data_IF_620283091616
#
_entry.id   IF_620283091616
#
_cell.length_a   1.000
_cell.length_b   1.000
_cell.length_c   1.000
_cell.angle_alpha   90.00
_cell.angle_beta   90.00
_cell.angle_gamma   90.00
#
_symmetry.space_group_name_H-M   'P 1'
#
loop_
_entity.id
_entity.type
_entity.pdbx_description
1 polymer ?
#
# COMPACT_ATOMS: atom_id res chain seq x y z
N UNK A 1 -6.24 -1.20 -24.18
CA UNK A 1 -5.58 0.19 -24.21
C UNK A 1 -4.39 0.29 -25.21
N UNK A 2 -5.36 1.03 -25.98
CA UNK A 2 -4.62 1.25 -27.70
C UNK A 2 -3.95 2.17 -28.00
N UNK A 3 -3.72 3.35 -26.58
CA UNK A 3 -2.88 4.31 -27.03
C UNK A 3 -2.08 4.73 -26.10
N UNK A 4 -0.80 3.88 -26.25
CA UNK A 4 0.11 4.26 -24.58
C UNK A 4 1.21 4.71 -25.54
N UNK A 5 2.06 5.93 -24.84
CA UNK A 5 3.09 6.72 -25.55
C UNK A 5 4.22 6.42 -23.93
N UNK A 6 5.13 5.99 -24.10
CA UNK A 6 6.23 6.07 -23.43
C UNK A 6 7.43 7.71 -23.71
N UNK A 7 7.08 8.27 -22.75
CA UNK A 7 7.25 9.55 -22.65
C UNK A 7 9.20 9.99 -22.23
N UNK A 8 9.42 8.51 -21.03
CA UNK A 8 10.37 9.51 -20.82
C UNK A 8 10.68 7.48 -20.04
N UNK A 9 12.14 7.15 -20.11
CA UNK A 9 12.65 6.17 -18.88
C UNK A 9 13.55 6.56 -18.55
N UNK A 10 13.84 6.26 -17.01
CA UNK A 10 14.39 6.72 -16.15
C UNK A 10 15.23 5.38 -16.01
N UNK A 11 17.11 5.83 -16.23
CA UNK A 11 17.70 4.59 -16.20
C UNK A 11 18.15 4.05 -14.81
N UNK A 12 18.24 2.68 -15.05
CA UNK A 12 18.77 1.85 -13.53
C UNK A 12 20.48 1.61 -13.71
N UNK A 13 20.89 0.98 -12.96
CA UNK A 13 20.57 0.13 -11.91
C UNK A 13 19.81 0.64 -10.61
N UNK A 14 20.71 1.51 -10.31
CA UNK A 14 19.94 2.64 -8.29
C UNK A 14 18.63 2.79 -8.87
N UNK A 15 17.84 3.17 -7.78
CA UNK A 15 16.56 4.12 -7.76
C UNK A 15 17.10 5.39 -7.48
N UNK A 16 16.37 6.38 -8.77
CA UNK A 16 17.00 7.96 -8.67
C UNK A 16 16.18 8.29 -7.11
N UNK A 17 17.17 9.42 -6.76
CA UNK A 17 16.96 10.63 -6.15
C UNK A 17 15.56 11.24 -6.34
N UNK A 18 14.94 11.88 -5.41
CA UNK A 18 14.07 13.03 -5.66
C UNK A 18 14.22 13.84 -6.34
N UNK A 19 15.26 14.66 -6.63
CA UNK A 19 15.94 15.30 -7.87
C UNK A 19 15.91 15.22 -8.88
N UNK A 20 16.63 13.89 -9.22
CA UNK A 20 16.58 13.46 -10.20
C UNK A 20 15.32 13.00 -11.01
N UNK A 21 14.38 12.28 -10.31
CA UNK A 21 13.00 12.25 -10.62
C UNK A 21 12.35 13.36 -10.72
N UNK A 22 12.80 14.62 -10.20
CA UNK A 22 12.38 16.10 -11.05
C UNK A 22 12.85 16.43 -12.55
N UNK A 23 14.15 16.13 -12.73
CA UNK A 23 14.60 16.52 -13.93
C UNK A 23 14.26 15.85 -15.13
N UNK A 24 13.89 14.55 -15.13
CA UNK A 24 12.67 13.75 -15.99
C UNK A 24 11.32 14.01 -16.08
N UNK A 25 10.86 14.59 -14.91
CA UNK A 25 9.07 15.19 -15.60
C UNK A 25 9.16 16.75 -15.29
N UNK A 26 10.44 17.73 -15.65
CA UNK A 26 10.01 18.43 -16.08
C UNK A 26 9.95 19.34 -17.15
N UNK A 27 10.12 18.42 -18.61
CA UNK A 27 10.36 18.76 -19.47
C UNK A 27 8.41 17.70 -19.67
N UNK A 28 8.29 17.28 -19.50
CA UNK A 28 7.01 16.35 -19.47
C UNK A 28 5.78 17.62 -18.90
N UNK A 29 6.16 17.82 -17.64
CA UNK A 29 5.49 19.16 -16.91
C UNK A 29 5.14 20.61 -17.74
N UNK A 30 6.47 20.64 -18.71
CA UNK A 30 7.12 21.90 -19.40
C UNK A 30 5.61 21.46 -20.55
N UNK A 31 5.74 20.70 -21.30
CA UNK A 31 4.97 20.40 -22.30
C UNK A 31 3.63 20.66 -22.54
N UNK A 32 2.86 19.91 -21.16
CA UNK A 32 1.37 19.69 -20.38
C UNK A 32 1.19 21.37 -19.97
N UNK A 33 2.17 22.06 -19.66
CA UNK A 33 1.81 23.21 -18.85
C UNK A 33 1.71 24.35 -19.75
N UNK A 34 2.50 24.43 -21.20
CA UNK A 34 2.05 24.81 -22.23
C UNK A 34 1.03 24.83 -23.24
N UNK A 35 0.76 23.28 -23.70
CA UNK A 35 -0.43 22.69 -23.62
C UNK A 35 -2.03 23.35 -23.32
N UNK A 36 -1.66 23.70 -21.64
CA UNK A 36 -2.66 24.15 -21.09
C UNK A 36 -2.88 25.64 -21.47
N UNK A 37 -2.25 26.18 -21.33
CA UNK A 37 -2.11 27.49 -21.38
C UNK A 37 -2.87 27.89 -22.80
N UNK A 38 -1.90 27.18 -23.76
CA UNK A 38 -1.63 28.26 -25.14
C UNK A 38 -2.62 26.74 -26.33
N UNK A 39 -2.79 25.67 -25.88
CA UNK A 39 -3.59 24.64 -26.46
C UNK A 39 -2.46 24.60 -28.36
N UNK A 40 -2.93 23.61 -28.71
CA UNK A 40 -2.55 23.21 -30.10
C UNK A 40 -3.87 23.34 -30.86
N UNK A 41 -3.72 24.14 -32.08
CA UNK A 41 -4.45 24.44 -33.08
C UNK A 41 -4.50 23.15 -33.97
N UNK A 42 -5.11 22.80 -34.13
CA UNK A 42 -5.80 21.43 -35.38
C UNK A 42 -6.51 21.66 -36.84
N UNK A 43 -5.88 22.39 -37.47
CA UNK A 43 -6.58 22.90 -38.80
C UNK A 43 -7.75 22.27 -39.06
N UNK A 44 -8.21 20.91 -39.30
CA UNK A 44 -9.01 19.54 -39.92
C UNK A 44 -8.84 18.65 -38.54
N UNK A 45 -10.10 18.55 -38.30
CA UNK A 45 -10.48 16.70 -38.00
C UNK A 45 -12.02 16.33 -38.20
N UNK A 46 -11.73 15.66 -38.32
CA UNK A 46 -12.47 14.15 -38.91
C UNK A 46 -14.13 15.06 -38.26
N UNK A 47 -14.15 14.95 -37.15
CA UNK A 47 -15.11 15.94 -36.58
C UNK A 47 -15.59 17.70 -36.23
N UNK A 48 -14.22 18.13 -36.86
CA UNK A 48 -14.40 19.49 -36.51
C UNK A 48 -13.35 20.11 -38.32
N UNK A 49 -14.14 20.05 -39.44
CA UNK A 49 -13.49 20.47 -40.61
C UNK A 49 -12.45 21.72 -40.79
N UNK A 50 -13.37 22.48 -40.15
CA UNK A 50 -13.08 23.95 -39.62
C UNK A 50 -11.77 24.71 -38.84
N UNK A 51 -11.36 23.46 -37.98
CA UNK A 51 -10.20 23.58 -37.16
C UNK A 51 -10.88 23.58 -35.93
N UNK A 52 -9.88 22.85 -34.79
CA UNK A 52 -10.31 22.87 -32.95
C UNK A 52 -8.83 23.32 -32.91
N UNK A 53 -9.26 23.91 -31.52
CA UNK A 53 -8.15 24.54 -30.52
C UNK A 53 -8.34 23.27 -29.21
N UNK A 54 -7.08 22.17 -29.14
CA UNK A 54 -7.20 21.08 -28.15
C UNK A 54 -6.23 21.82 -26.90
N UNK A 55 -6.46 20.99 -26.07
CA UNK A 55 -5.94 20.97 -24.60
C UNK A 55 -5.24 20.35 -24.14
N UNK A 56 -4.55 19.74 -23.81
CA UNK A 56 -3.95 18.00 -23.15
C UNK A 56 -3.33 18.65 -21.50
N UNK A 57 -4.10 18.12 -20.61
CA UNK A 57 -3.63 17.47 -19.73
C UNK A 57 -2.95 16.73 -18.33
N UNK A 58 -2.76 16.52 -17.43
CA UNK A 58 -2.09 15.36 -16.25
C UNK A 58 -3.57 14.88 -15.66
N UNK A 59 -4.55 14.23 -16.45
CA UNK A 59 -5.34 14.31 -15.25
C UNK A 59 -5.00 13.45 -13.63
N UNK A 60 -4.01 12.42 -13.85
CA UNK A 60 -3.81 11.35 -12.91
C UNK A 60 -2.08 11.31 -12.87
N UNK A 61 -1.74 11.08 -11.36
CA UNK A 61 -0.41 10.19 -11.33
C UNK A 61 -0.85 8.87 -10.43
N UNK A 62 -0.40 8.07 -11.39
CA UNK A 62 -0.32 6.40 -11.12
C UNK A 62 0.76 5.93 -11.00
N UNK A 63 1.03 5.59 -9.41
CA UNK A 63 2.08 4.59 -9.34
C UNK A 63 1.60 3.52 -7.99
N UNK A 64 2.42 2.64 -7.34
CA UNK A 64 2.80 2.68 -6.24
C UNK A 64 2.86 3.43 -5.36
N UNK A 65 2.31 3.20 -3.83
CA UNK A 65 2.64 4.20 -2.89
C UNK A 65 4.12 4.84 -2.83
N UNK A 66 5.02 4.43 -2.79
CA UNK A 66 6.34 4.81 -2.83
C UNK A 66 6.97 5.65 -4.10
N UNK A 67 6.91 5.10 -4.96
CA UNK A 67 7.12 6.02 -6.30
C UNK A 67 5.51 7.53 -6.30
N UNK A 68 4.06 6.86 -6.26
CA UNK A 68 3.41 7.83 -5.97
C UNK A 68 4.21 9.09 -5.54
N UNK A 69 4.34 8.72 -3.78
CA UNK A 69 5.50 9.88 -3.13
C UNK A 69 6.40 10.84 -3.72
N UNK A 70 7.11 10.22 -4.03
CA UNK A 70 8.40 10.31 -4.82
C UNK A 70 8.40 11.38 -5.97
N UNK A 71 7.24 11.26 -6.73
CA UNK A 71 6.93 11.84 -7.89
C UNK A 71 5.81 13.05 -7.75
N UNK A 72 5.08 13.14 -6.69
CA UNK A 72 4.33 14.33 -6.04
C UNK A 72 4.55 15.02 -5.44
N UNK A 73 6.08 14.66 -4.40
CA UNK A 73 6.53 15.12 -3.61
C UNK A 73 5.84 15.63 -2.03
N UNK A 74 4.54 14.10 -2.30
CA UNK A 74 4.03 14.09 -0.84
C UNK A 74 5.21 13.26 -0.37
N UNK A 75 4.93 13.55 1.11
CA UNK A 75 5.59 12.86 2.17
C UNK A 75 4.77 11.78 3.05
N UNK A 76 4.29 10.74 3.01
CA UNK A 76 3.18 10.01 3.59
C UNK A 76 3.48 8.36 3.62
N UNK A 77 3.66 8.00 5.25
CA UNK A 77 3.26 6.66 5.41
C UNK A 77 4.05 6.27 6.78
N UNK A 78 4.63 7.08 7.27
CA UNK A 78 5.47 6.85 8.93
C UNK A 78 5.41 8.09 9.58
N UNK A 79 4.15 9.33 9.00
CA UNK A 79 4.97 10.50 9.60
C UNK A 79 3.63 10.65 10.81
N UNK A 80 4.01 11.12 11.69
CA UNK A 80 2.91 11.30 12.85
C UNK A 80 1.74 12.24 12.15
N UNK A 81 1.60 13.28 11.68
CA UNK A 81 0.84 14.52 10.90
C UNK A 81 0.48 14.25 9.46
N UNK A 82 1.25 13.48 8.86
CA UNK A 82 0.89 13.46 7.77
C UNK A 82 0.79 12.16 6.97
N UNK A 83 -0.36 11.35 7.57
CA UNK A 83 -0.29 9.71 7.01
C UNK A 83 -0.90 9.47 6.17
N UNK A 84 -1.98 10.46 5.91
CA UNK A 84 -2.77 10.28 4.51
C UNK A 84 -2.73 11.39 3.20
N UNK A 85 -2.78 11.43 2.18
CA UNK A 85 -2.45 12.21 1.21
C UNK A 85 -4.21 13.06 0.68
N UNK A 86 -4.88 12.08 1.35
CA UNK A 86 -6.12 12.99 0.94
C UNK A 86 -6.96 13.96 1.60
N UNK A 87 -6.69 13.28 3.26
CA UNK A 87 -7.66 14.35 4.10
C UNK A 87 -6.04 14.21 5.40
N UNK A 88 -6.82 14.95 6.51
CA UNK A 88 -6.01 15.45 7.35
C UNK A 88 -6.01 13.92 8.69
N UNK A 89 -6.18 12.85 8.48
CA UNK A 89 -6.35 12.15 9.45
C UNK A 89 -4.53 11.84 10.19
N UNK A 90 -3.92 12.04 11.35
CA UNK A 90 -2.88 11.44 11.74
C UNK A 90 -2.89 10.10 12.16
N UNK A 91 -1.79 9.59 12.06
CA UNK A 91 -1.46 7.99 12.39
C UNK A 91 -2.01 7.51 14.08
N UNK A 92 -1.81 8.22 14.70
CA UNK A 92 -2.81 8.19 16.10
C UNK A 92 -4.30 8.13 15.95
N UNK A 93 -4.47 8.09 15.05
CA UNK A 93 -6.31 8.47 14.56
C UNK A 93 -6.66 7.70 13.37
N UNK A 94 -5.71 6.69 12.68
CA UNK A 94 -6.03 5.84 11.96
C UNK A 94 -6.88 4.62 12.19
N UNK A 95 -7.95 4.73 13.57
CA UNK A 95 -8.36 4.18 14.00
C UNK A 95 -10.28 4.59 14.29
N UNK A 96 -9.64 5.90 13.56
CA UNK A 96 -10.97 6.65 13.58
C UNK A 96 -11.70 6.45 12.33
N UNK A 97 -13.17 5.85 12.48
CA UNK A 97 -13.68 5.22 10.90
C UNK A 97 -15.26 6.48 11.00
N UNK A 98 -15.46 7.22 11.92
CA UNK A 98 -16.35 7.78 11.46
C UNK A 98 -16.01 8.94 10.28
N UNK A 99 -16.21 9.11 9.09
CA UNK A 99 -16.19 10.33 8.19
C UNK A 99 -16.41 11.28 7.98
N UNK A 100 -17.27 12.02 9.14
CA UNK A 100 -18.08 13.29 9.18
C UNK A 100 -17.03 14.00 10.07
N UNK A 101 -15.56 13.82 10.86
CA UNK A 101 -15.27 14.23 11.78
C UNK A 101 -14.37 14.88 11.24
N UNK A 102 -13.75 15.82 11.61
CA UNK A 102 -12.60 17.19 11.10
C UNK A 102 -11.01 16.69 10.44
N UNK A 103 -10.83 15.05 10.82
CA UNK A 103 -9.56 14.77 10.68
C UNK A 103 -9.96 13.97 9.56
N UNK A 104 -11.30 13.58 8.54
CA UNK A 104 -11.12 13.34 7.31
C UNK A 104 -11.80 14.49 6.11
N UNK A 105 -11.32 15.89 7.12
CA UNK A 105 -11.67 16.92 5.59
C UNK A 105 -10.69 16.39 5.02
N UNK A 106 -10.84 17.37 3.81
CA UNK A 106 -9.68 17.35 2.71
C UNK A 106 -8.22 18.25 3.04
N UNK A 107 -7.05 17.81 2.40
CA UNK A 107 -6.13 19.04 2.79
C UNK A 107 -5.92 20.30 2.48
N UNK A 108 -5.91 21.12 2.58
CA UNK A 108 -5.87 22.63 1.86
C UNK A 108 -4.87 22.55 0.69
N UNK A 109 -5.33 23.42 -1.12
CA UNK A 109 -3.76 22.53 -1.51
C UNK A 109 -3.11 23.82 -1.87
N UNK A 110 -4.01 25.22 -1.05
CA UNK A 110 -2.99 26.27 -1.25
C UNK A 110 -1.69 26.44 -0.07
N UNK A 111 -2.38 25.89 1.22
CA UNK A 111 -0.90 25.56 1.56
C UNK A 111 -0.17 24.40 1.70
N UNK A 112 -0.53 23.17 0.93
CA UNK A 112 0.18 22.26 0.27
C UNK A 112 0.86 23.35 -0.87
N UNK A 113 0.67 24.17 -1.36
CA UNK A 113 1.45 24.41 -2.58
C UNK A 113 2.71 25.83 -1.60
N UNK A 114 1.83 26.52 -1.50
CA UNK A 114 3.07 27.00 0.02
C UNK A 114 4.16 26.45 0.70
N UNK A 115 3.52 25.57 1.33
CA UNK A 115 4.48 24.67 2.13
C UNK A 115 5.74 24.18 0.94
N UNK A 116 5.20 23.47 -0.38
CA UNK A 116 5.98 23.18 -1.41
C UNK A 116 6.77 24.10 -1.78
N UNK A 117 6.55 25.67 -2.15
CA UNK A 117 7.24 26.26 -2.59
C UNK A 117 8.41 26.88 -1.57
N UNK A 118 7.93 27.26 -0.08
CA UNK A 118 8.68 27.29 1.10
C UNK A 118 10.08 26.18 1.20
N UNK A 119 9.81 24.89 0.86
CA UNK A 119 11.06 24.00 0.41
C UNK A 119 11.71 24.12 -0.79
N UNK A 120 11.11 24.57 -1.72
CA UNK A 120 12.11 24.93 -2.84
C UNK A 120 12.78 25.88 -2.69
N UNK A 121 12.40 27.06 -2.27
CA UNK A 121 12.88 28.25 -1.90
C UNK A 121 14.17 28.26 -1.04
N UNK A 122 14.71 27.11 0.02
CA UNK A 122 15.17 26.79 1.05
C UNK A 122 16.47 26.34 0.72
N UNK A 123 17.45 27.14 0.68
CA UNK A 123 18.82 26.69 0.78
C UNK A 123 19.45 25.31 1.38
N UNK A 124 18.90 25.71 2.96
CA UNK A 124 19.63 24.96 3.72
C UNK A 124 18.76 23.38 3.60
N UNK A 125 19.71 22.50 3.06
CA UNK A 125 19.44 21.09 3.25
C UNK A 125 19.03 20.78 4.79
N UNK A 126 19.10 20.80 5.74
CA UNK A 126 18.72 20.56 7.12
C UNK A 126 17.48 21.29 7.09
N UNK A 127 17.50 22.45 6.72
CA UNK A 127 16.27 23.50 7.03
C UNK A 127 15.12 22.55 6.04
N UNK A 128 15.10 22.27 5.06
CA UNK A 128 14.40 21.34 4.00
C UNK A 128 14.18 20.20 4.44
N UNK A 129 14.91 19.26 5.11
CA UNK A 129 14.45 18.11 6.03
C UNK A 129 13.00 18.26 7.15
N UNK A 130 13.63 19.84 7.67
CA UNK A 130 12.74 19.93 8.79
C UNK A 130 11.37 20.62 8.37
N UNK A 131 11.30 21.34 7.77
CA UNK A 131 10.18 21.85 6.28
C UNK A 131 9.20 20.32 5.69
N UNK A 132 9.53 19.55 4.96
CA UNK A 132 9.57 18.02 4.94
C UNK A 132 8.94 17.30 6.16
N UNK A 133 9.54 17.05 7.13
CA UNK A 133 8.97 16.67 8.35
C UNK A 133 7.27 17.12 8.73
N UNK A 134 7.74 18.87 8.80
CA UNK A 134 6.45 19.24 9.35
C UNK A 134 5.92 19.61 8.61
N UNK A 135 5.62 19.72 7.48
CA UNK A 135 4.69 20.04 6.14
C UNK A 135 4.09 19.01 5.58
N UNK A 136 4.92 18.01 5.31
CA UNK A 136 4.43 16.57 4.63
C UNK A 136 4.73 16.75 3.03
N UNK A 137 5.24 18.03 2.49
CA UNK A 137 5.04 18.45 1.36
C UNK A 137 6.68 18.52 0.67
N UNK A 138 7.36 18.32 -0.10
CA UNK A 138 8.42 19.29 -0.68
C UNK A 138 8.11 19.56 -2.28
N UNK A 139 9.04 20.09 -2.63
CA UNK A 139 8.60 20.63 -4.17
C UNK A 139 8.27 19.46 -5.43
N UNK A 140 7.77 19.35 -6.16
CA UNK A 140 7.58 18.73 -7.40
C UNK A 140 7.37 19.55 -8.62
N UNK A 141 8.02 19.10 -9.79
CA UNK A 141 7.21 20.17 -10.97
C UNK A 141 6.42 19.66 -11.37
N UNK A 142 5.34 19.31 -11.13
CA UNK A 142 3.36 18.82 -11.29
C UNK A 142 2.96 19.88 -10.47
N UNK A 143 3.40 21.02 -9.39
CA UNK A 143 3.11 22.25 -8.74
C UNK A 143 2.92 23.29 -9.48
N UNK A 144 4.12 23.18 -11.05
CA UNK A 144 3.96 24.32 -12.12
C UNK A 144 2.54 24.43 -12.59
N UNK A 145 1.66 23.10 -12.89
CA UNK A 145 0.70 23.32 -13.67
C UNK A 145 -0.51 23.68 -13.07
N UNK A 146 -1.36 24.87 -13.25
CA UNK A 146 -2.65 25.27 -12.51
C UNK A 146 -3.83 24.52 -12.10
N UNK A 147 -3.89 23.55 -12.72
CA UNK A 147 -4.95 22.36 -12.54
C UNK A 147 -4.54 21.51 -11.83
N UNK A 148 -3.27 21.65 -10.97
CA UNK A 148 -2.78 20.10 -10.29
C UNK A 148 -3.22 19.97 -9.00
N UNK A 149 -4.16 19.30 -8.62
CA UNK A 149 -4.05 19.30 -6.81
C UNK A 149 -3.88 17.72 -6.59
N UNK A 150 -2.23 17.53 -5.93
CA UNK A 150 -1.85 16.40 -5.41
C UNK A 150 -2.80 15.38 -4.38
N UNK A 151 -3.85 15.87 -4.19
CA UNK A 151 -4.62 15.49 -2.57
C UNK A 151 -5.84 14.72 -3.39
N UNK A 152 -6.42 15.18 -4.78
CA UNK A 152 -7.21 14.18 -5.99
C UNK A 152 -6.30 13.72 -7.25
N UNK A 153 -5.31 14.23 -7.69
CA UNK A 153 -4.45 13.95 -9.30
C UNK A 153 -3.87 12.64 -8.96
N UNK A 154 -2.89 12.13 -7.45
CA UNK A 154 -2.07 12.00 -6.77
C UNK A 154 -2.97 9.73 -6.84
N UNK A 155 -3.43 9.21 -7.44
CA UNK A 155 -4.62 8.14 -7.07
C UNK A 155 -3.98 7.59 -6.30
N UNK A 156 -4.75 6.76 -5.52
CA UNK A 156 -4.67 5.54 -4.83
C UNK A 156 -4.59 3.98 -5.01
N UNK A 157 -3.92 3.55 -6.33
CA UNK A 157 -3.90 2.31 -6.76
C UNK A 157 -4.58 0.98 -6.14
N UNK A 158 -5.40 0.79 -6.85
CA UNK A 158 -6.34 -0.52 -6.10
C UNK A 158 -5.30 -1.87 -6.12
N UNK A 159 -4.73 -2.42 -7.31
CA UNK A 159 -4.21 -2.64 -7.22
C UNK A 159 -3.02 -3.25 -5.97
N UNK A 160 -2.29 -2.38 -5.40
CA UNK A 160 -1.37 -2.18 -4.49
C UNK A 160 -1.79 -2.17 -3.24
N UNK A 161 -3.29 -1.20 -2.97
CA UNK A 161 -3.56 -0.62 -2.00
C UNK A 161 -4.82 -2.01 -1.43
N UNK A 162 -5.45 -2.33 -2.75
CA UNK A 162 -7.20 -3.37 -2.46
C UNK A 162 -6.16 -4.52 -2.58
N UNK A 163 -5.86 -4.84 -3.52
CA UNK A 163 -5.65 -6.44 -3.64
C UNK A 163 -4.12 -7.42 -3.01
N UNK A 164 -3.45 -5.89 -2.67
CA UNK A 164 -1.72 -6.83 -2.40
C UNK A 164 -1.79 -6.43 -0.61
N UNK A 165 -2.74 -5.37 -0.39
CA UNK A 165 -2.67 -4.29 0.66
C UNK A 165 -3.75 -5.48 1.60
N UNK A 166 -4.81 -4.86 1.28
CA UNK A 166 -6.47 -5.46 2.16
C UNK A 166 -6.72 -6.79 2.16
N UNK A 167 -6.65 -7.32 0.85
CA UNK A 167 -7.05 -8.97 0.44
C UNK A 167 -6.19 -10.06 1.24
N UNK A 168 -4.88 -9.44 1.19
CA UNK A 168 -3.77 -9.90 1.86
C UNK A 168 -3.73 -10.22 2.85
N UNK A 169 -3.83 -8.49 3.67
CA UNK A 169 -3.93 -8.99 4.61
C UNK A 169 -4.96 -9.64 5.26
N UNK A 170 -6.69 -8.96 5.06
CA UNK A 170 -7.52 -10.00 5.35
C UNK A 170 -6.98 -11.52 5.21
N UNK A 171 -6.75 -12.18 4.37
CA UNK A 171 -6.60 -13.56 4.48
C UNK A 171 -5.53 -13.82 5.66
N UNK A 172 -4.31 -13.40 5.15
CA UNK A 172 -2.89 -13.54 6.56
C UNK A 172 -3.39 -13.13 7.83
N UNK A 173 -4.01 -12.28 8.16
CA UNK A 173 -4.28 -11.71 9.39
C UNK A 173 -5.65 -11.80 10.63
N UNK A 174 -6.76 -11.58 9.43
CA UNK A 174 -8.05 -11.50 10.03
C UNK A 174 -8.65 -13.11 9.69
N UNK A 175 -8.13 -14.02 8.80
CA UNK A 175 -8.61 -15.23 8.63
C UNK A 175 -7.42 -15.90 9.26
N UNK A 176 -6.31 -16.31 9.34
CA UNK A 176 -4.95 -16.98 10.24
C UNK A 176 -4.63 -17.71 9.16
N UNK A 177 -4.79 -17.32 7.85
CA UNK A 177 -4.28 -18.60 6.57
C UNK A 177 -2.86 -18.55 6.60
N UNK A 178 -2.21 -17.86 7.22
CA UNK A 178 -0.69 -17.95 6.75
C UNK A 178 0.23 -17.79 8.43
N UNK A 179 1.32 -18.61 8.36
CA UNK A 179 2.48 -18.72 9.03
C UNK A 179 3.21 -17.37 8.35
N UNK A 180 3.58 -16.24 8.75
CA UNK A 180 3.90 -15.17 8.20
C UNK A 180 5.13 -15.44 7.65
N UNK A 181 5.02 -14.84 6.77
CA UNK A 181 6.54 -14.58 5.49
C UNK A 181 7.76 -13.33 6.79
N UNK A 182 8.92 -13.93 6.22
CA UNK A 182 9.90 -13.35 7.39
C UNK A 182 9.70 -12.04 7.04
N UNK A 183 9.04 -11.70 6.31
CA UNK A 183 9.26 -9.68 6.17
C UNK A 183 8.20 -8.81 7.19
N UNK A 184 7.03 -10.00 8.02
CA UNK A 184 6.55 -9.08 8.70
C UNK A 184 7.16 -9.62 10.37
N UNK A 185 8.63 -10.31 10.48
CA UNK A 185 9.07 -9.96 11.70
C UNK A 185 10.39 -9.20 11.58
N UNK A 186 10.66 -8.20 12.93
CA UNK A 186 11.46 -7.34 13.28
C UNK A 186 12.97 -7.96 12.96
N UNK A 187 13.30 -7.39 11.49
CA UNK A 187 14.90 -8.09 11.06
C UNK A 187 15.73 -8.09 12.58
N UNK A 188 16.39 -8.97 13.58
CA UNK A 188 17.54 -8.49 14.02
C UNK A 188 18.28 -7.70 14.12
N UNK A 189 18.58 -6.61 14.72
CA UNK A 189 19.36 -5.63 14.88
C UNK A 189 20.84 -6.05 14.33
N UNK A 190 21.28 -6.05 13.23
CA UNK A 190 22.43 -5.85 12.34
C UNK A 190 23.75 -5.47 13.46
N UNK A 191 24.18 -5.96 13.66
CA UNK A 191 25.73 -6.10 14.71
C UNK A 191 26.71 -5.27 14.43
N UNK A 192 26.48 -5.07 12.67
CA UNK A 192 27.15 -3.21 12.54
C UNK A 192 26.84 -2.12 13.30
N UNK A 193 25.31 -2.10 13.33
CA UNK A 193 24.69 -1.03 13.44
C UNK A 193 24.97 -0.78 15.01
N UNK A 194 24.79 -1.85 16.06
CA UNK A 194 25.00 -2.20 17.59
C UNK A 194 26.40 -1.53 17.44
N UNK A 195 27.37 -2.19 16.57
CA UNK A 195 29.06 -1.20 16.49
C UNK A 195 28.74 -0.10 16.55
N UNK A 196 28.25 0.36 15.61
CA UNK A 196 28.69 1.69 15.13
C UNK A 196 28.15 2.71 16.09
N UNK A 197 26.98 2.82 16.64
CA UNK A 197 26.05 2.94 18.07
C UNK A 197 27.39 3.10 19.13
N UNK A 198 27.88 1.98 19.67
CA UNK A 198 28.82 1.70 20.73
C UNK A 198 29.92 2.52 20.73
N UNK A 199 30.78 2.60 19.13
CA UNK A 199 31.62 3.29 18.53
C UNK A 199 31.42 5.14 19.18
N UNK A 200 30.08 5.43 18.33
CA UNK A 200 29.61 6.84 18.62
C UNK A 200 29.65 7.31 20.53
N UNK A 201 29.09 5.87 21.28
CA UNK A 201 28.84 6.14 22.63
C UNK A 201 30.55 6.12 23.26
N UNK A 202 32.10 5.82 22.40
CA UNK A 202 33.16 5.92 23.24
C UNK A 202 33.23 6.45 22.78
N UNK A 203 33.05 7.96 21.51
CA UNK A 203 34.38 8.57 20.73
C UNK A 203 33.60 9.60 21.96
N UNK A 204 32.95 10.16 23.09
CA UNK A 204 32.71 11.53 23.89
C UNK A 204 32.38 12.77 22.97
N UNK A 205 31.45 12.18 21.99
CA UNK A 205 30.81 13.35 20.65
C UNK A 205 29.99 13.45 21.25
N UNK A 206 29.20 13.46 22.75
CA UNK A 206 27.98 14.15 22.31
C UNK A 206 27.36 15.18 23.84
N UNK A 207 26.28 16.04 23.14
CA UNK A 207 26.07 17.61 23.73
C UNK A 207 25.27 16.79 24.95
N UNK A 208 25.23 17.58 26.23
CA UNK A 208 24.62 17.13 27.45
C UNK A 208 23.32 16.96 27.62
N UNK A 209 22.42 16.48 26.48
CA UNK A 209 21.25 16.52 26.64
C UNK A 209 20.68 14.84 26.78
N UNK A 210 21.71 14.19 27.25
CA UNK A 210 20.90 12.27 26.53
C UNK A 210 20.78 12.06 27.86
N UNK A 211 20.26 11.18 28.78
CA UNK A 211 20.38 10.82 29.85
C UNK A 211 20.17 9.03 30.37
N UNK A 212 20.37 8.20 28.89
CA UNK A 212 20.54 6.61 29.29
C UNK A 212 20.63 6.26 27.57
N UNK A 213 21.29 5.03 27.84
CA UNK A 213 21.53 4.08 26.79
C UNK A 213 20.56 3.50 26.08
N UNK A 214 19.30 3.77 26.65
CA UNK A 214 17.96 3.36 25.80
C UNK A 214 17.55 4.56 24.97
N UNK A 215 17.92 5.92 25.53
CA UNK A 215 17.63 6.94 24.60
C UNK A 215 18.50 6.60 23.06
N UNK A 216 19.74 6.44 23.25
CA UNK A 216 20.68 6.55 22.52
C UNK A 216 20.70 5.08 21.44
N UNK A 217 19.77 3.91 21.95
CA UNK A 217 19.69 3.16 21.01
C UNK A 217 18.56 3.33 20.21
N UNK A 218 17.24 3.87 20.94
CA UNK A 218 16.24 4.00 20.29
C UNK A 218 16.19 5.25 19.06
N UNK A 219 17.32 6.11 19.33
CA UNK A 219 17.75 6.89 17.93
C UNK A 219 18.34 6.28 16.91
N UNK A 220 19.62 5.79 16.99
CA UNK A 220 20.02 4.81 15.98
C UNK A 220 19.14 4.07 15.63
N UNK A 221 18.29 3.18 16.46
CA UNK A 221 17.43 2.40 15.07
C UNK A 221 16.22 3.12 14.28
N UNK A 222 16.11 4.44 15.12
CA UNK A 222 15.23 5.28 13.97
C UNK A 222 16.00 5.88 12.62
N UNK A 223 16.94 6.03 12.83
CA UNK A 223 17.93 6.68 11.92
C UNK A 223 18.15 5.55 11.15
N UNK A 224 18.09 4.35 11.04
CA UNK A 224 18.29 3.30 9.99
C UNK A 224 16.89 2.32 9.69
N UNK A 225 15.35 3.07 10.20
CA UNK A 225 14.34 2.62 9.89
C UNK A 225 13.58 1.37 10.87
N UNK A 226 14.71 0.73 11.77
CA UNK A 226 14.22 -0.18 12.26
C UNK A 226 13.25 0.05 13.48
N UNK A 227 11.72 0.12 13.81
CA UNK A 227 10.72 -0.04 14.84
C UNK A 227 11.20 -1.24 15.50
N UNK A 228 11.72 -1.00 17.07
CA UNK A 228 11.75 -1.84 18.04
C UNK A 228 10.37 -1.93 18.78
N UNK A 229 9.93 -2.91 18.52
CA UNK A 229 9.25 -3.00 19.98
C UNK A 229 9.27 -4.39 20.60
N UNK A 230 9.54 -3.53 21.97
CA UNK A 230 9.94 -4.65 22.94
C UNK A 230 9.01 -6.07 23.21
N UNK A 231 9.77 -7.16 23.40
CA UNK A 231 8.90 -8.06 24.44
C UNK A 231 9.12 -7.85 25.63
N UNK A 232 8.33 -7.81 26.35
CA UNK A 232 9.02 -7.99 27.59
C UNK A 232 8.33 -9.15 27.98
N UNK A 233 9.29 -10.49 28.78
CA UNK A 233 9.38 -11.24 29.56
C UNK A 233 10.50 -11.55 30.05
N UNK A 234 11.00 -11.98 30.96
CA UNK A 234 12.02 -12.46 31.81
C UNK A 234 13.03 -13.85 31.42
N UNK A 235 14.23 -13.30 31.93
CA UNK A 235 15.26 -14.75 32.02
C UNK A 235 16.32 -13.92 33.17
N UNK A 236 15.79 -15.04 34.23
CA UNK A 236 17.56 -15.13 35.67
C UNK A 236 17.62 -16.27 34.85
N UNK A 237 18.64 -16.47 34.73
CA UNK A 237 19.66 -17.78 35.33
C UNK A 237 19.00 -19.32 34.60
N UNK A 238 20.05 -19.84 33.47
CA UNK A 238 21.10 -20.56 33.54
C UNK A 238 21.37 -21.77 32.97
N UNK A 239 22.99 -21.34 32.54
CA UNK A 239 23.23 -22.63 31.31
C UNK A 239 22.95 -24.09 31.87
N UNK A 240 22.60 -24.71 30.34
CA UNK A 240 24.01 -25.86 29.63
C UNK A 240 23.49 -27.13 29.13
N UNK A 241 24.15 -27.50 28.11
CA UNK A 241 24.14 -28.38 27.87
C UNK A 241 23.12 -28.93 26.79
N UNK A 242 24.23 -29.48 25.50
CA UNK A 242 23.40 -29.46 24.05
C UNK A 242 22.78 -31.45 24.03
N UNK A 243 21.59 -32.09 23.67
CA UNK A 243 22.27 -32.83 22.49
C UNK A 243 20.79 -33.06 21.55
N UNK A 244 21.22 -33.82 20.21
CA UNK A 244 20.12 -33.21 19.33
C UNK A 244 19.48 -34.55 19.49
N UNK A 245 17.61 -33.73 19.26
CA UNK A 245 16.60 -34.93 19.71
C UNK A 245 16.28 -34.48 18.09
N UNK A 246 15.78 -35.69 17.41
CA UNK A 246 14.67 -35.91 15.89
C UNK A 246 13.72 -35.60 16.50
N UNK A 247 12.35 -35.30 15.45
CA UNK A 247 11.58 -34.80 15.30
C UNK A 247 10.60 -35.48 15.89
N UNK A 248 9.35 -35.15 17.08
CA UNK A 248 8.57 -36.09 17.31
C UNK A 248 7.09 -35.89 17.14
N UNK A 249 6.76 -36.62 16.40
CA UNK A 249 5.76 -36.23 15.63
C UNK A 249 4.49 -36.16 16.93
N UNK A 250 4.00 -35.30 16.99
CA UNK A 250 2.43 -34.88 17.72
C UNK A 250 1.18 -35.38 17.32
N UNK A 251 0.66 -36.66 18.06
CA UNK A 251 -0.65 -36.55 17.67
C UNK A 251 -1.49 -35.35 17.60
N UNK A 252 -2.38 -34.94 17.19
CA UNK A 252 -3.24 -34.29 16.98
C UNK A 252 -4.73 -34.85 17.45
N UNK A 253 -4.87 -34.03 18.42
CA UNK A 253 -6.70 -34.14 19.06
C UNK A 253 -7.08 -33.59 17.88
N UNK A 254 -8.90 -34.22 17.23
CA UNK A 254 -9.38 -33.30 16.54
C UNK A 254 -10.55 -32.15 17.75
N UNK A 255 -10.39 -31.05 16.26
CA UNK A 255 -11.53 -30.31 16.42
C UNK A 255 -11.63 -29.38 17.68
N UNK A 256 -10.68 -28.60 18.02
CA UNK A 256 -10.72 -27.43 19.21
C UNK A 256 -9.93 -26.10 18.50
N UNK A 257 -10.98 -24.92 18.95
CA UNK A 257 -10.77 -23.65 18.51
C UNK A 257 -8.78 -23.34 19.22
N UNK A 258 -7.60 -23.03 18.62
CA UNK A 258 -6.25 -22.95 19.15
C UNK A 258 -6.85 -21.72 20.37
N UNK A 259 -7.31 -22.50 21.44
CA UNK A 259 -7.47 -21.76 22.96
C UNK A 259 -6.31 -20.97 23.18
N UNK A 260 -4.92 -20.61 22.71
CA UNK A 260 -3.97 -20.10 22.96
C UNK A 260 -4.18 -18.78 22.13
N UNK A 261 -5.13 -18.24 21.11
CA UNK A 261 -5.17 -17.03 20.49
C UNK A 261 -6.53 -16.39 21.18
N UNK A 262 -6.49 -14.86 21.56
CA UNK A 262 -7.19 -14.23 22.18
C UNK A 262 -8.39 -13.92 21.31
N UNK A 263 -7.82 -13.99 20.01
CA UNK A 263 -8.52 -13.04 18.63
C UNK A 263 -9.50 -14.52 17.61
N UNK A 264 -10.72 -14.48 17.47
CA UNK A 264 -11.07 -15.26 16.68
C UNK A 264 -10.18 -15.35 14.88
N UNK A 265 -9.78 -16.65 14.99
CA UNK A 265 -9.12 -16.94 14.03
C UNK A 265 -9.32 -18.23 13.51
N UNK A 266 -9.03 -19.11 12.07
CA UNK A 266 -9.65 -20.22 11.77
C UNK A 266 -8.46 -21.16 12.72
N UNK A 267 -8.64 -22.49 12.72
CA UNK A 267 -7.92 -23.25 13.67
C UNK A 267 -6.92 -23.90 11.90
N UNK A 268 -5.83 -25.01 11.96
CA UNK A 268 -5.11 -25.51 11.19
C UNK A 268 -6.30 -26.42 10.53
N UNK A 269 -7.14 -26.99 10.87
CA UNK A 269 -7.93 -28.54 10.48
C UNK A 269 -8.46 -27.26 9.35
N UNK A 270 -9.68 -26.13 10.23
CA UNK A 270 -10.29 -25.46 8.82
C UNK A 270 -9.79 -24.67 7.93
N UNK A 271 -8.08 -24.54 8.01
CA UNK A 271 -7.43 -23.95 6.85
C UNK A 271 -7.26 -25.15 5.85
N UNK A 272 -7.06 -26.51 6.57
CA UNK A 272 -6.86 -27.58 5.46
C UNK A 272 -8.43 -27.68 4.81
N UNK A 273 -9.31 -27.40 5.28
CA UNK A 273 -10.48 -27.69 4.66
C UNK A 273 -10.88 -26.35 3.75
N UNK A 274 -10.60 -25.14 4.00
CA UNK A 274 -10.73 -24.27 3.18
C UNK A 274 -9.59 -24.68 1.75
N UNK A 275 -8.58 -24.70 1.71
CA UNK A 275 -7.30 -25.34 0.67
C UNK A 275 -8.05 -26.67 0.22
N UNK A 276 -8.29 -27.51 0.71
CA UNK A 276 -9.22 -28.18 -0.21
C UNK A 276 -10.28 -28.36 -0.61
N UNK A 277 -11.18 -27.14 -0.40
CA UNK A 277 -12.10 -27.07 -1.31
C UNK A 277 -11.76 -25.90 -1.88
N UNK A 278 -10.88 -25.22 -1.94
CA UNK A 278 -10.25 -24.36 -3.45
C UNK A 278 -9.66 -25.22 -4.32
N UNK A 279 -9.44 -26.54 -4.16
CA UNK A 279 -8.82 -27.26 -5.37
C UNK A 279 -9.92 -28.48 -5.64
N UNK A 280 -10.90 -28.34 -5.03
CA UNK A 280 -12.27 -29.16 -5.67
C UNK A 280 -13.18 -28.46 -6.59
N UNK A 281 -12.80 -26.79 -6.03
CA UNK A 281 -13.69 -25.72 -7.43
C UNK A 281 -13.26 -25.96 -8.47
N UNK A 282 -14.00 -26.54 -9.21
CA UNK A 282 -14.32 -26.03 -10.82
C UNK A 282 -14.19 -25.19 -11.40
N UNK A 283 -13.18 -24.07 -12.17
CA UNK A 283 -13.52 -22.87 -12.70
C UNK A 283 -13.28 -23.02 -14.54
N UNK A 284 -13.83 -21.86 -14.52
CA UNK A 284 -14.00 -21.72 -16.29
C UNK A 284 -12.14 -21.62 -16.65
N UNK A 285 -11.95 -21.93 -17.92
CA UNK A 285 -10.30 -21.94 -18.17
C UNK A 285 -9.61 -20.55 -17.82
N UNK A 286 -10.65 -18.97 -18.20
CA UNK A 286 -10.26 -17.95 -18.11
C UNK A 286 -10.10 -17.40 -16.88
N UNK A 287 -10.39 -17.77 -16.10
CA UNK A 287 -10.04 -17.85 -14.33
C UNK A 287 -9.28 -18.80 -13.71
N UNK A 288 -8.15 -17.59 -13.66
CA UNK A 288 -7.18 -18.77 -12.62
C UNK A 288 -7.29 -18.34 -11.26
N UNK A 289 -7.41 -19.22 -10.42
CA UNK A 289 -8.13 -19.40 -8.95
C UNK A 289 -6.79 -19.31 -8.40
N UNK A 290 -6.57 -19.02 -7.16
CA UNK A 290 -5.64 -19.12 -6.25
C UNK A 290 -4.85 -20.59 -5.97
N UNK A 291 -3.50 -20.24 -5.57
CA UNK A 291 -3.08 -22.14 -5.78
C UNK A 291 -3.55 -22.78 -4.55
N UNK A 292 -3.48 -24.10 -4.86
CA UNK A 292 -3.64 -25.34 -4.50
C UNK A 292 -3.43 -25.77 -3.06
N UNK A 293 -2.29 -24.57 -2.75
CA UNK A 293 -1.78 -24.63 -1.13
C UNK A 293 -1.48 -23.20 -0.56
N UNK A 294 -2.89 -22.94 -1.05
CA UNK A 294 -3.08 -21.31 -0.57
C UNK A 294 -2.39 -21.16 1.15
N UNK A 295 -2.11 -20.22 1.26
CA UNK A 295 -1.39 -20.19 2.99
C UNK A 295 -0.03 -21.20 3.15
N UNK A 296 0.47 -21.58 2.41
CA UNK A 296 1.65 -22.17 2.74
C UNK A 296 2.61 -21.30 1.95
N UNK A 297 4.32 -21.51 2.71
CA UNK A 297 5.24 -21.02 1.90
C UNK A 297 5.98 -21.40 0.96
N UNK A 298 5.68 -22.45 0.38
CA UNK A 298 6.39 -22.98 -0.54
C UNK A 298 5.48 -22.63 -1.54
N UNK A 299 4.93 -22.06 -1.90
CA UNK A 299 4.32 -21.40 -3.19
C UNK A 299 4.61 -20.01 -3.82
N UNK A 300 5.45 -19.63 -2.66
CA UNK A 300 6.17 -17.76 -2.72
C UNK A 300 4.81 -16.89 -2.56
N UNK A 301 5.58 -15.73 -3.38
CA UNK A 301 4.51 -14.74 -2.96
C UNK A 301 3.34 -14.63 -3.87
N UNK A 302 1.86 -14.57 -3.69
CA UNK A 302 1.00 -14.31 -4.50
C UNK A 302 0.92 -12.83 -5.31
N UNK A 303 0.36 -13.19 -6.46
CA UNK A 303 -0.03 -11.89 -7.63
C UNK A 303 -1.65 -11.37 -6.81
N UNK A 304 -1.56 -10.55 -7.61
CA UNK A 304 -2.34 -9.25 -6.81
C UNK A 304 -4.08 -10.02 -7.89
N UNK A 305 -3.66 -10.54 -9.16
CA UNK A 305 -4.92 -10.88 -9.59
C UNK A 305 -5.58 -12.45 -9.15
N UNK A 306 -4.39 -13.41 -8.22
CA UNK A 306 -4.55 -14.32 -7.51
C UNK A 306 -5.24 -14.16 -6.61
N UNK A 307 -5.11 -12.76 -5.62
CA UNK A 307 -5.70 -12.40 -4.55
C UNK A 307 -7.62 -11.61 -4.72
N UNK A 308 -7.47 -11.51 -5.97
CA UNK A 308 -8.57 -10.99 -6.25
C UNK A 308 -8.99 -12.37 -6.67
N UNK A 309 -9.08 -13.02 -7.09
CA UNK A 309 -9.85 -14.14 -7.40
C UNK A 309 -10.07 -15.04 -6.58
N UNK A 310 -9.14 -15.48 -5.67
CA UNK A 310 -9.35 -15.67 -4.41
C UNK A 310 -10.80 -15.01 -3.87
N UNK A 311 -10.53 -13.70 -2.92
CA UNK A 311 -11.64 -13.13 -2.18
C UNK A 311 -12.88 -12.89 -3.04
N UNK A 312 -13.28 -12.84 -4.51
CA UNK A 312 -14.18 -12.36 -5.24
C UNK A 312 -15.49 -13.83 -5.32
N UNK A 313 -14.67 -15.16 -4.86
CA UNK A 313 -15.31 -16.15 -5.23
C UNK A 313 -15.21 -17.01 -3.82
N UNK A 314 -13.41 -17.57 -4.36
CA UNK A 314 -13.11 -19.49 -3.24
C UNK A 314 -13.37 -18.92 -1.81
N UNK A 315 -12.21 -18.09 -1.38
CA UNK A 315 -12.28 -17.89 0.32
C UNK A 315 -13.96 -17.74 0.99
N UNK A 316 -15.04 -17.13 0.09
CA UNK A 316 -16.24 -17.09 0.53
C UNK A 316 -17.11 -18.32 0.51
N UNK A 317 -16.62 -18.83 -0.59
CA UNK A 317 -17.65 -20.19 -0.68
C UNK A 317 -17.10 -21.17 -0.12
N UNK A 318 -15.43 -20.97 0.71
CA UNK A 318 -14.94 -21.93 1.01
C UNK A 318 -15.14 -21.63 2.92
N UNK A 319 -15.03 -20.32 3.27
CA UNK A 319 -16.14 -20.40 4.63
C UNK A 319 -17.43 -20.33 4.84
N UNK A 320 -18.04 -20.38 3.73
CA UNK A 320 -19.68 -20.17 3.77
C UNK A 320 -19.76 -22.06 4.37
N UNK A 321 -19.05 -22.97 3.85
CA UNK A 321 -19.08 -24.40 4.34
C UNK A 321 -18.87 -24.41 6.48
N UNK A 322 -18.05 -23.81 6.74
CA UNK A 322 -17.70 -23.69 7.95
C UNK A 322 -18.90 -23.01 9.17
N UNK A 323 -20.00 -22.51 8.24
CA UNK A 323 -20.99 -21.88 9.28
C UNK A 323 -22.10 -23.02 9.64
N UNK A 324 -21.76 -24.05 9.49
CA UNK A 324 -23.32 -24.95 9.77
C UNK A 324 -23.01 -25.59 11.04
N UNK A 325 -21.41 -24.89 11.69
CA UNK A 325 -21.05 -25.54 12.86
C UNK A 325 -22.03 -24.60 14.13
N UNK A 326 -22.45 -23.55 13.88
CA UNK A 326 -23.25 -22.42 14.78
C UNK A 326 -22.29 -21.87 15.47
N UNK A 327 -21.13 -21.87 15.27
CA UNK A 327 -20.42 -21.12 15.93
C UNK A 327 -20.34 -19.39 15.53
N UNK A 328 -20.42 -18.73 16.91
CA UNK A 328 -20.47 -17.17 16.67
C UNK A 328 -19.13 -16.52 15.45
N UNK A 329 -18.53 -16.96 16.10
CA UNK A 329 -16.98 -16.50 15.47
C UNK A 329 -17.04 -16.39 13.87
N UNK A 330 -16.81 -18.15 13.47
CA UNK A 330 -17.22 -18.14 12.32
C UNK A 330 -18.03 -17.51 11.45
N UNK A 331 -19.14 -16.92 11.93
CA UNK A 331 -20.16 -16.07 11.53
C UNK A 331 -19.63 -14.80 11.02
N UNK A 332 -18.82 -14.09 12.30
CA UNK A 332 -17.90 -12.46 12.07
C UNK A 332 -17.09 -12.95 11.13
N UNK A 333 -16.24 -13.81 10.88
CA UNK A 333 -15.67 -13.81 10.08
C UNK A 333 -15.88 -14.10 8.16
N UNK A 334 -17.05 -14.89 7.97
CA UNK A 334 -17.89 -15.08 7.07
C UNK A 334 -18.15 -13.22 6.36
N UNK A 335 -18.82 -12.75 7.78
CA UNK A 335 -19.42 -11.70 7.21
C UNK A 335 -18.32 -10.55 6.97
N UNK A 336 -17.16 -10.49 7.48
CA UNK A 336 -16.26 -9.74 7.13
C UNK A 336 -15.74 -10.05 5.82
N UNK A 337 -15.54 -11.15 5.84
CA UNK A 337 -15.03 -11.57 3.62
C UNK A 337 -16.21 -11.26 3.11
N UNK A 338 -16.99 -11.07 3.12
CA UNK A 338 -18.54 -11.24 2.54
C UNK A 338 -18.17 -9.34 2.29
N UNK A 339 -18.00 -8.48 3.07
CA UNK A 339 -18.38 -7.04 3.20
C UNK A 339 -16.72 -6.60 2.15
N UNK A 340 -16.03 -7.61 2.90
CA UNK A 340 -14.75 -7.02 1.68
C UNK A 340 -15.34 -7.27 -0.06
N UNK A 341 -15.51 -8.94 -0.42
CA UNK A 341 -15.84 -9.18 -1.46
C UNK A 341 -16.71 -8.20 -2.04
N UNK A 342 -17.70 -7.78 -1.45
CA UNK A 342 -18.30 -6.97 -2.05
C UNK A 342 -18.00 -5.95 -2.33
N UNK A 343 -17.12 -5.38 -1.76
CA UNK A 343 -16.07 -4.07 -1.95
C UNK A 343 -15.71 -4.23 -3.11
N UNK A 344 -15.02 -5.12 -3.20
CA UNK A 344 -13.29 -5.21 -4.21
C UNK A 344 -14.30 -5.60 -5.87
N UNK A 345 -15.61 -6.22 -5.61
CA UNK A 345 -16.51 -6.27 -6.36
C UNK A 345 -17.07 -5.38 -7.56
N UNK A 346 -17.15 -3.86 -6.71
CA UNK A 346 -17.64 -3.13 -6.95
C UNK A 346 -16.48 -2.07 -7.37
N UNK A 347 -15.40 -1.80 -6.71
CA UNK A 347 -14.30 -1.12 -7.05
C UNK A 347 -13.55 -1.85 -8.59
N UNK A 348 -13.89 -3.65 -8.61
CA UNK A 348 -13.59 -3.39 -9.49
C UNK A 348 -13.96 -4.08 -11.38
N UNK A 349 -15.20 -2.73 -10.63
CA UNK A 349 -16.25 -3.14 -11.68
C UNK A 349 -16.15 -2.43 -13.32
N UNK A 350 -16.04 -3.00 -14.54
CA UNK A 350 -16.37 -2.21 -15.77
C UNK A 350 -16.41 -0.89 -15.90
N UNK A 351 -17.75 -1.10 -15.16
CA UNK A 351 -18.91 0.44 -15.05
C UNK A 351 -19.01 0.85 -14.01
N UNK A 352 -19.03 2.23 -13.90
CA UNK A 352 -18.79 3.10 -12.68
C UNK A 352 -20.12 3.89 -12.68
N UNK A 353 -20.64 3.89 -11.63
CA UNK A 353 -21.94 5.08 -11.58
C UNK A 353 -22.02 5.37 -9.96
N UNK A 354 -22.80 6.76 -9.43
CA UNK A 354 -22.54 7.05 -8.31
C UNK A 354 -23.37 5.96 -7.12
N UNK A 355 -24.45 5.09 -7.92
CA UNK A 355 -24.84 4.49 -6.97
C UNK A 355 -23.93 3.18 -6.60
N UNK A 356 -22.79 2.99 -7.57
CA UNK A 356 -21.36 1.84 -6.87
C UNK A 356 -20.64 2.68 -6.59
N UNK A 357 -20.07 3.25 -6.55
CA UNK A 357 -19.66 4.06 -5.80
C UNK A 357 -19.95 4.12 -3.83
N UNK A 358 -20.94 4.83 -4.12
CA UNK A 358 -21.60 4.50 -2.66
C UNK A 358 -21.60 3.32 -2.03
N UNK A 359 -22.18 2.26 -2.50
CA UNK A 359 -21.96 0.43 -2.19
C UNK A 359 -20.58 0.35 -1.82
N UNK A 360 -19.22 0.53 -2.79
CA UNK A 360 -18.22 0.80 -2.64
C UNK A 360 -17.85 0.67 -1.14
N UNK A 361 -17.77 2.11 -1.02
CA UNK A 361 -17.52 2.88 -0.22
C UNK A 361 -18.43 2.43 1.41
N UNK A 362 -19.56 2.21 1.58
CA UNK A 362 -20.35 1.75 1.93
C UNK A 362 -19.83 0.12 2.75
N UNK A 363 -19.47 -1.12 1.87
CA UNK A 363 -19.14 -2.45 1.76
C UNK A 363 -17.95 -1.85 2.74
N UNK A 364 -16.41 -0.92 2.28
CA UNK A 364 -15.46 -0.74 2.93
C UNK A 364 -15.59 -0.07 4.43
N UNK A 365 -16.04 0.51 4.60
CA UNK A 365 -16.75 0.97 5.73
C UNK A 365 -17.15 0.37 6.64
N UNK A 366 -18.10 -0.47 5.98
CA UNK A 366 -18.58 -1.88 6.99
C UNK A 366 -17.63 -2.87 6.96
N UNK A 367 -16.48 -3.21 6.32
CA UNK A 367 -15.60 -4.09 6.35
C UNK A 367 -14.88 -3.76 7.69
N UNK A 368 -14.31 -2.54 7.66
CA UNK A 368 -13.38 -1.94 8.45
C UNK A 368 -13.84 -1.99 9.59
N UNK A 369 -15.10 -1.62 9.91
CA UNK A 369 -15.85 -1.41 11.40
C UNK A 369 -15.62 -3.19 11.92
N UNK A 370 -16.19 -4.16 10.48
CA UNK A 370 -16.31 -5.72 11.23
C UNK A 370 -15.03 -6.36 11.72
N UNK A 371 -13.79 -5.78 11.05
CA UNK A 371 -12.13 -6.16 11.31
C UNK A 371 -12.04 -5.42 12.90
N UNK A 372 -12.94 -4.49 13.36
CA UNK A 372 -12.69 -3.92 14.63
C UNK A 372 -13.37 -4.66 15.59
N UNK A 373 -14.88 -5.53 15.24
CA UNK A 373 -15.33 -6.03 15.57
C UNK A 373 -15.28 -7.60 16.57
N UNK A 374 -14.34 -8.01 14.86
CA UNK A 374 -13.28 -9.49 15.54
C UNK A 374 -12.23 -9.16 16.49
N UNK A 375 -11.69 -8.17 16.30
CA UNK A 375 -10.36 -7.71 16.90
C UNK A 375 -10.33 -6.52 17.48
N UNK A 376 -10.92 -6.03 18.87
CA UNK A 376 -11.12 -4.21 19.64
C UNK A 376 -9.78 -4.08 19.56
N UNK A 377 -8.94 -4.53 20.03
CA UNK A 377 -7.54 -4.29 20.16
C UNK A 377 -6.42 -4.02 18.84
N UNK A 378 -7.03 -4.72 17.24
CA UNK A 378 -6.71 -3.97 16.48
C UNK A 378 -6.19 -2.87 15.66
N UNK A 379 -5.10 -2.93 15.51
CA UNK A 379 -4.53 -1.04 14.88
C UNK A 379 -4.72 -1.23 13.35
N UNK A 380 -5.60 -0.37 12.57
CA UNK A 380 -5.82 -0.30 11.48
C UNK A 380 -4.31 0.34 10.84
N UNK A 381 -4.24 0.13 9.51
CA UNK A 381 -2.63 0.37 8.31
C UNK A 381 -3.17 1.51 7.29
N UNK A 382 -2.41 1.84 6.95
CA UNK A 382 -2.46 3.36 6.16
C UNK A 382 -3.26 2.45 5.06
N UNK A 383 -3.29 1.48 4.33
CA UNK A 383 -4.04 0.72 3.06
C UNK A 383 -5.75 0.90 3.42
N UNK A 384 -5.99 0.55 4.89
CA UNK A 384 -7.26 0.27 5.63
C UNK A 384 -7.83 1.86 5.16
N UNK A 385 -7.17 2.63 5.52
CA UNK A 385 -7.85 4.13 5.82
C UNK A 385 -7.58 4.57 4.28
N UNK A 386 -6.75 4.24 3.09
CA UNK A 386 -6.73 4.41 1.84
C UNK A 386 -7.62 4.08 1.21
N UNK A 387 -7.95 3.29 1.97
CA UNK A 387 -9.30 1.97 0.94
C UNK A 387 -10.78 3.21 0.94
N UNK A 388 -10.85 3.56 2.12
CA UNK A 388 -11.96 4.63 2.15
C UNK A 388 -12.29 5.93 0.85
N UNK A 389 -10.92 6.77 0.27
CA UNK A 389 -10.85 7.38 -0.17
C UNK A 389 -10.95 7.15 -1.21
N UNK A 390 -11.14 5.58 -1.74
CA UNK A 390 -10.79 4.78 -3.20
C UNK A 390 -12.42 5.47 -4.06
N UNK A 391 -13.25 5.55 -3.29
CA UNK A 391 -15.20 5.97 -3.79
C UNK A 391 -14.71 7.55 -4.75
N UNK A 392 -13.53 8.08 -3.92
CA UNK A 392 -13.34 9.25 -4.48
C UNK A 392 -12.64 9.62 -5.67
N UNK A 393 -11.88 8.66 -6.06
CA UNK A 393 -11.01 8.25 -7.22
C UNK A 393 -11.54 7.84 -8.56
N UNK A 394 -12.91 6.61 -8.10
CA UNK A 394 -13.63 6.07 -9.05
C UNK A 394 -14.73 7.06 -9.32
N UNK A 395 -14.99 8.26 -8.94
CA UNK A 395 -15.72 9.65 -9.32
C UNK A 395 -15.23 10.11 -10.26
N UNK A 396 -13.89 10.46 -9.69
CA UNK A 396 -13.17 11.67 -10.47
C UNK A 396 -12.76 10.83 -12.11
N UNK A 397 -11.94 9.32 -12.26
CA UNK A 397 -11.67 8.81 -13.06
C UNK A 397 -12.11 7.65 -13.95
N UNK A 398 -13.32 7.46 -13.08
CA UNK A 398 -14.27 6.22 -13.25
C UNK A 398 -13.81 4.81 -13.09
N UNK A 399 -14.18 3.71 -13.92
CA UNK A 399 -13.62 2.63 -13.54
C UNK A 399 -12.43 2.47 -13.14
N UNK A 400 -11.61 1.42 -12.35
CA UNK A 400 -10.30 1.52 -12.03
C UNK A 400 -9.50 0.45 -12.84
N UNK A 401 -10.03 -0.03 -13.51
CA UNK A 401 -9.20 -0.46 -14.91
C UNK A 401 -8.44 0.36 -15.83
N UNK A 402 -8.90 1.82 -16.03
CA UNK A 402 -8.50 2.76 -16.60
C UNK A 402 -6.77 2.88 -15.92
N UNK A 403 -7.64 3.30 -14.74
CA UNK A 403 -6.24 3.90 -13.85
C UNK A 403 -5.42 2.87 -12.79
N UNK A 404 -5.00 1.49 -13.31
CA UNK A 404 -4.66 0.48 -11.97
C UNK A 404 -3.43 0.19 -12.47
N UNK A 405 -2.39 -0.54 -11.71
CA UNK A 405 -0.89 -0.75 -12.29
C UNK A 405 -0.99 -1.69 -13.25
N UNK A 406 -2.02 -3.09 -13.12
CA UNK A 406 -1.82 -3.87 -13.65
C UNK A 406 -1.38 -3.88 -15.01
N UNK A 407 -1.77 -2.74 -16.20
CA UNK A 407 -1.50 -2.54 -17.56
C UNK A 407 0.11 -2.16 -17.58
N UNK A 408 0.12 -1.15 -16.82
CA UNK A 408 1.80 -0.28 -16.24
C UNK A 408 2.94 -1.18 -16.48
N UNK A 409 2.67 -2.04 -15.10
CA UNK A 409 3.59 -3.34 -14.90
C UNK A 409 3.79 -4.33 -15.81
N UNK A 410 2.73 -4.59 -16.80
CA UNK A 410 2.52 -5.47 -17.86
C UNK A 410 3.80 -4.42 -19.07
N UNK A 411 3.78 -3.11 -18.93
CA UNK A 411 4.63 -2.46 -19.63
C UNK A 411 6.06 -2.80 -19.61
N UNK A 412 6.15 -2.42 -18.23
CA UNK A 412 7.42 -2.36 -17.53
C UNK A 412 7.95 -3.83 -17.79
N UNK A 413 7.64 -4.55 -17.36
CA UNK A 413 8.24 -5.83 -17.70
C UNK A 413 8.80 -6.22 -19.01
N UNK A 414 7.94 -5.48 -19.84
CA UNK A 414 8.33 -6.24 -21.69
C UNK A 414 9.65 -5.14 -21.82
N UNK A 415 9.74 -3.86 -21.44
CA UNK A 415 10.67 -2.99 -21.19
C UNK A 415 12.02 -3.81 -20.84
N UNK A 416 11.72 -4.27 -19.51
CA UNK A 416 12.74 -4.42 -19.07
C UNK A 416 13.30 -6.23 -19.86
N UNK A 417 12.62 -6.52 -20.49
CA UNK A 417 13.08 -7.51 -21.23
C UNK A 417 13.69 -7.07 -22.67
N UNK A 418 13.32 -5.76 -22.84
CA UNK A 418 13.99 -5.50 -24.01
C UNK A 418 15.28 -5.39 -23.55
N UNK A 419 16.37 -5.98 -24.71
CA UNK A 419 17.97 -5.30 -24.67
C UNK A 419 18.43 -4.54 -24.88
N UNK A 420 18.33 -3.23 -24.18
CA UNK A 420 18.55 -2.08 -24.21
C UNK A 420 20.71 -2.37 -24.15
N UNK A 421 21.53 -2.09 -25.59
CA UNK A 421 22.56 -1.79 -25.58
C UNK A 421 23.48 -0.61 -24.78
N UNK A 422 22.70 -0.19 -23.80
CA UNK A 422 23.17 1.02 -22.40
C UNK A 422 24.16 2.62 -23.34
N UNK A 423 23.57 2.75 -24.71
CA UNK A 423 23.67 3.99 -25.53
C UNK A 423 22.81 4.59 -25.58
N UNK A 424 22.66 5.85 -25.65
CA UNK A 424 21.61 6.97 -25.40
C UNK A 424 20.96 7.09 -26.77
N UNK A 425 19.73 6.71 -27.31
CA UNK A 425 19.08 6.91 -28.62
C UNK A 425 18.59 5.44 -29.55
N UNK A 426 18.88 4.30 -28.87
CA UNK A 426 19.02 3.19 -29.83
C UNK A 426 17.76 2.31 -28.55
N UNK A 427 16.50 2.54 -28.67
CA UNK A 427 15.41 1.58 -28.21
C UNK A 427 15.38 0.65 -29.84
N UNK A 428 15.64 -0.36 -30.08
CA UNK A 428 15.31 -1.26 -31.23
C UNK A 428 14.22 -1.82 -30.91
#
# INVERSE_FOLDING_TARGET
MENIYLATVIPGPQEPDVAEIGDFLDPIVDLFLHSYLHGSFFSSTYMNPNGILERSIIAALVADTPAAKKCSGLISTAGKYNMCNVCNITNDQINELDMTKPCWEPRNLEKTIRDAKAWRDEVGKELRKSLVKKNGVRWSPFFRLPYWNPHKCVVIDGMHNLLIGLVQYHCRTVLGIDEADEEDEAKPLKTAALNKARERLQSGKMSANYTSFDSVLTIGLKQEGITARRKAAAAGATQSDGEARAPKKATREEGSFDSGRTVPTLSWDEIEMVQKSIQDTQRPRWHKGPPSNFGEKAHGKLKADQWRSAIEFDVPVALSKLLNNGQQAHAKLFRSTMLLAIAIRYATSHKMSERRIERYTHHMLEYLKSIREINPSVRLRPNHHNALHIGEHLRLFGPMHGWWMFVFERVIGKLQQTNINNRNGDVR
#
